data_IF_183483710102
#
_entry.id   IF_183483710102
#
_cell.length_a   1.000
_cell.length_b   1.000
_cell.length_c   1.000
_cell.angle_alpha   90.00
_cell.angle_beta   90.00
_cell.angle_gamma   90.00
#
_symmetry.space_group_name_H-M   'P 1'
#
loop_
_entity.id
_entity.type
_entity.pdbx_description
1 polymer ?
#
# COMPACT_ATOMS: atom_id res chain seq x y z
N UNK A 1 -6.95 12.97 18.65
CA UNK A 1 -7.71 13.32 17.43
C UNK A 1 -8.90 12.65 17.14
N UNK A 2 -8.67 11.73 17.09
CA UNK A 2 -9.99 10.89 16.67
C UNK A 2 -11.31 10.88 17.51
N UNK A 3 -10.73 10.88 18.44
CA UNK A 3 -11.74 10.82 19.48
C UNK A 3 -12.66 12.45 19.85
N UNK A 4 -11.41 13.23 19.56
CA UNK A 4 -12.21 14.63 19.35
C UNK A 4 -13.02 15.33 18.08
N UNK A 5 -12.13 14.78 17.46
CA UNK A 5 -12.87 15.08 15.82
C UNK A 5 -13.23 14.59 15.05
N UNK A 6 -13.32 12.74 15.52
CA UNK A 6 -13.26 12.01 14.26
C UNK A 6 -12.68 11.83 12.98
N UNK A 7 -13.23 10.78 11.88
CA UNK A 7 -12.72 11.12 11.22
C UNK A 7 -13.40 11.71 10.02
N UNK A 8 -12.69 12.81 8.89
CA UNK A 8 -12.92 13.61 8.37
C UNK A 8 -14.08 12.31 7.03
N UNK A 9 -14.73 13.28 6.05
CA UNK A 9 -15.34 12.42 5.07
C UNK A 9 -14.38 11.83 3.98
N UNK A 10 -13.87 13.09 3.68
CA UNK A 10 -12.50 12.26 2.48
C UNK A 10 -11.73 11.12 3.17
N UNK A 11 -11.41 11.07 4.86
CA UNK A 11 -10.65 10.07 5.10
C UNK A 11 -11.30 8.40 4.83
N UNK A 12 -12.82 8.78 5.58
CA UNK A 12 -13.41 7.64 5.34
C UNK A 12 -13.99 7.37 3.74
N UNK A 13 -14.01 8.18 2.97
CA UNK A 13 -14.24 8.29 1.74
C UNK A 13 -12.98 7.01 0.77
N UNK A 14 -11.85 7.29 1.30
CA UNK A 14 -10.91 7.07 0.84
C UNK A 14 -10.56 5.39 1.59
N UNK A 15 -11.47 5.44 2.43
CA UNK A 15 -11.12 3.71 3.14
C UNK A 15 -11.94 2.64 2.36
N UNK A 16 -13.37 3.50 2.73
CA UNK A 16 -14.58 3.01 1.80
C UNK A 16 -14.19 2.01 0.59
N UNK A 17 -13.42 3.53 -0.47
CA UNK A 17 -13.28 2.83 -1.50
C UNK A 17 -12.10 1.77 -1.26
N UNK A 18 -10.77 1.91 -0.62
CA UNK A 18 -9.81 1.07 -0.82
C UNK A 18 -10.40 -0.30 -0.36
N UNK A 19 -11.15 -0.93 0.78
CA UNK A 19 -11.80 -1.43 1.08
C UNK A 19 -12.33 -2.31 0.01
N UNK A 20 -13.76 -1.71 -0.67
CA UNK A 20 -14.17 -1.81 -1.86
C UNK A 20 -13.45 -2.60 -3.08
N UNK A 21 -12.57 -1.74 -3.21
CA UNK A 21 -11.64 -2.41 -4.18
C UNK A 21 -11.03 -3.63 -3.68
N UNK A 22 -10.21 -3.80 -2.82
CA UNK A 22 -9.39 -4.97 -2.45
C UNK A 22 -10.79 -6.52 -2.22
N UNK A 23 -12.15 -5.83 -1.96
CA UNK A 23 -13.00 -6.96 -2.18
C UNK A 23 -13.31 -7.79 -3.21
N UNK A 24 -13.81 -6.36 -4.37
CA UNK A 24 -14.06 -6.60 -5.79
C UNK A 24 -12.60 -7.31 -6.71
N UNK A 25 -11.66 -7.11 -6.06
CA UNK A 25 -10.35 -8.44 -6.49
C UNK A 25 -10.90 -9.31 -6.01
N UNK A 26 -10.66 -9.75 -4.78
CA UNK A 26 -10.88 -10.81 -4.10
C UNK A 26 -12.07 -11.53 -4.37
N UNK A 27 -13.13 -11.14 -4.94
CA UNK A 27 -14.53 -11.88 -5.46
C UNK A 27 -13.95 -11.98 -7.47
N UNK A 28 -13.60 -11.25 -8.28
CA UNK A 28 -13.07 -11.68 -9.41
C UNK A 28 -12.00 -12.12 -9.57
N UNK A 29 -11.30 -12.97 -9.11
CA UNK A 29 -10.01 -14.40 -8.26
C UNK A 29 -10.59 -15.19 -7.33
N UNK A 30 -12.05 -15.19 -7.34
CA UNK A 30 -12.38 -16.60 -6.19
C UNK A 30 -12.27 -17.66 -6.80
N UNK A 31 -12.15 -17.69 -8.28
CA UNK A 31 -11.72 -19.38 -8.36
C UNK A 31 -10.53 -19.38 -8.91
N UNK A 32 -9.39 -18.44 -8.75
CA UNK A 32 -8.07 -18.52 -9.23
C UNK A 32 -7.33 -18.33 -7.52
N UNK A 33 -8.21 -18.73 -6.16
CA UNK A 33 -7.52 -18.48 -4.58
C UNK A 33 -6.83 -20.06 -4.57
N UNK A 34 -5.60 -19.77 -3.94
CA UNK A 34 -4.91 -21.22 -3.41
C UNK A 34 -5.51 -21.88 -2.25
N UNK A 35 -5.37 -23.39 -2.17
CA UNK A 35 -5.54 -23.59 -1.35
C UNK A 35 -5.69 -23.47 0.33
N UNK A 36 -4.37 -23.17 0.18
CA UNK A 36 -3.86 -22.57 1.38
C UNK A 36 -4.85 -21.07 2.29
N UNK A 37 -5.48 -20.13 1.37
CA UNK A 37 -6.36 -19.62 1.86
C UNK A 37 -7.08 -20.35 2.40
N UNK A 38 -7.98 -21.15 1.48
CA UNK A 38 -8.87 -21.90 2.30
C UNK A 38 -8.83 -22.25 3.36
N UNK A 39 -8.20 -23.25 3.47
CA UNK A 39 -7.29 -23.75 4.73
C UNK A 39 -6.62 -22.77 5.89
N UNK A 40 -6.51 -21.84 5.85
CA UNK A 40 -6.56 -20.63 6.70
C UNK A 40 -7.85 -20.18 7.33
N UNK A 41 -8.89 -19.99 6.45
CA UNK A 41 -10.35 -19.80 6.54
C UNK A 41 -10.93 -20.58 7.42
N UNK A 42 -11.08 -22.31 7.30
CA UNK A 42 -11.05 -22.92 8.04
C UNK A 42 -10.41 -23.47 9.39
N UNK A 43 -9.48 -22.86 9.59
CA UNK A 43 -8.74 -22.74 10.80
C UNK A 43 -9.11 -21.94 11.82
N UNK A 44 -9.32 -20.39 11.12
CA UNK A 44 -9.86 -19.35 11.49
C UNK A 44 -11.39 -19.48 11.99
N UNK A 45 -12.05 -20.38 11.27
CA UNK A 45 -13.52 -20.82 11.58
C UNK A 45 -13.31 -21.91 12.62
N UNK A 46 -12.96 -22.37 13.11
CA UNK A 46 -12.40 -23.19 13.65
C UNK A 46 -12.35 -23.11 15.39
N UNK A 47 -11.27 -22.07 15.06
CA UNK A 47 -10.01 -21.83 16.81
C UNK A 47 -11.36 -20.51 16.78
N UNK A 48 -11.30 -19.17 16.29
CA UNK A 48 -12.40 -18.14 16.70
C UNK A 48 -13.28 -17.90 16.42
N UNK A 49 -14.13 -19.00 16.15
CA UNK A 49 -15.81 -18.90 15.53
C UNK A 49 -16.13 -17.70 14.19
N UNK A 50 -14.85 -17.64 13.90
CA UNK A 50 -14.86 -16.30 12.42
C UNK A 50 -16.38 -16.90 11.12
N UNK A 51 -16.98 -16.10 11.38
CA UNK A 51 -18.00 -16.46 10.02
C UNK A 51 -17.22 -16.94 8.58
N UNK A 52 -17.70 -18.19 7.78
CA UNK A 52 -17.53 -18.46 6.61
C UNK A 52 -18.66 -18.35 5.50
N UNK A 53 -19.02 -17.08 5.30
CA UNK A 53 -20.46 -16.45 4.40
C UNK A 53 -19.88 -16.72 2.78
N UNK A 54 -18.36 -16.49 2.56
CA UNK A 54 -17.73 -17.10 1.14
C UNK A 54 -17.80 -15.32 0.64
N UNK A 55 -16.59 -15.16 -0.42
CA UNK A 55 -16.32 -13.80 -0.94
C UNK A 55 -17.33 -13.38 -1.90
N UNK A 56 -18.33 -14.18 -2.32
CA UNK A 56 -19.48 -13.83 -3.50
C UNK A 56 -20.84 -12.65 -2.23
N UNK A 57 -21.23 -13.59 -1.41
CA UNK A 57 -21.83 -13.21 -0.51
C UNK A 57 -21.45 -11.79 0.24
N UNK A 58 -20.29 -11.68 0.43
CA UNK A 58 -19.65 -10.86 1.21
C UNK A 58 -19.74 -9.08 0.24
N UNK A 59 -19.22 -9.52 -0.58
CA UNK A 59 -19.01 -8.80 -1.93
C UNK A 59 -20.32 -7.80 -2.41
N UNK A 60 -21.38 -8.68 -2.56
CA UNK A 60 -22.95 -8.19 -2.89
C UNK A 60 -23.23 -7.62 -1.58
N UNK A 61 -22.76 -8.10 -0.72
CA UNK A 61 -23.51 -7.31 0.73
C UNK A 61 -23.27 -6.17 1.02
N UNK A 62 -21.25 -6.11 1.26
CA UNK A 62 -20.82 -5.15 1.57
C UNK A 62 -21.11 -4.03 0.57
N UNK A 63 -20.73 -4.19 -1.10
CA UNK A 63 -21.11 -3.28 -2.17
C UNK A 63 -22.54 -2.59 -1.75
N UNK A 64 -23.60 -3.18 -1.19
CA UNK A 64 -24.51 -2.54 -1.22
C UNK A 64 -24.55 -1.21 0.29
N UNK A 65 -23.80 -2.57 1.26
CA UNK A 65 -24.15 -1.63 2.57
C UNK A 65 -23.40 -0.29 2.61
N UNK A 66 -22.11 -0.48 1.75
CA UNK A 66 -21.40 0.08 2.09
C UNK A 66 -21.55 2.18 1.96
N UNK A 67 -22.83 2.41 0.64
CA UNK A 67 -23.28 3.55 0.51
C UNK A 67 -24.39 3.88 1.64
N UNK A 68 -24.74 3.07 2.59
CA UNK A 68 -25.63 3.46 3.70
C UNK A 68 -24.85 3.75 4.96
N UNK A 69 -23.52 3.31 4.99
CA UNK A 69 -23.03 3.94 5.80
C UNK A 69 -22.53 5.30 6.31
N UNK A 70 -22.79 6.14 6.89
CA UNK A 70 -22.33 7.30 6.80
C UNK A 70 -21.00 7.70 7.98
N UNK A 71 -20.50 8.56 7.60
CA UNK A 71 -19.18 8.41 8.54
C UNK A 71 -19.90 9.18 9.45
N UNK A 72 -20.29 9.43 9.93
CA UNK A 72 -21.17 10.16 11.63
C UNK A 72 -21.05 8.58 12.05
N UNK A 73 -21.85 7.77 11.42
CA UNK A 73 -21.86 6.50 12.18
C UNK A 73 -20.52 5.70 12.96
N UNK A 74 -19.55 6.05 11.99
CA UNK A 74 -18.60 4.96 12.40
C UNK A 74 -17.65 5.75 13.32
N UNK A 75 -17.52 7.60 12.85
CA UNK A 75 -17.16 8.50 14.30
C UNK A 75 -18.17 8.16 15.89
N UNK A 76 -19.39 7.58 15.64
CA UNK A 76 -19.96 7.43 17.00
C UNK A 76 -19.61 6.23 17.38
N UNK A 77 -19.48 4.97 16.86
CA UNK A 77 -18.88 3.66 16.90
C UNK A 77 -17.17 3.86 17.45
N UNK A 78 -16.25 4.36 16.81
CA UNK A 78 -15.21 5.00 17.20
C UNK A 78 -14.71 5.73 18.38
N UNK A 79 -15.27 6.18 18.94
CA UNK A 79 -15.46 7.36 20.13
C UNK A 79 -16.09 6.33 21.35
N UNK A 80 -16.86 5.58 20.88
CA UNK A 80 -17.15 4.05 22.11
C UNK A 80 -16.11 3.69 22.43
N UNK A 81 -15.30 2.94 21.08
CA UNK A 81 -13.96 2.02 21.21
C UNK A 81 -12.80 2.80 22.23
N UNK A 82 -12.57 4.13 21.92
CA UNK A 82 -11.07 4.93 22.54
C UNK A 82 -11.32 5.52 24.05
N UNK A 83 -10.70 4.83 24.93
CA UNK A 83 -11.11 5.14 26.32
C UNK A 83 -9.88 5.77 26.32
N UNK A 84 -9.91 7.52 26.92
CA UNK A 84 -9.20 8.38 26.75
C UNK A 84 -8.59 8.05 28.47
N UNK A 85 -9.26 7.38 29.17
CA UNK A 85 -8.95 7.55 30.60
C UNK A 85 -7.73 6.24 30.70
N UNK A 86 -7.44 5.72 29.88
CA UNK A 86 -6.19 4.89 29.88
C UNK A 86 -6.33 3.39 30.74
N UNK A 87 -7.44 3.37 30.54
CA UNK A 87 -7.95 1.75 30.84
C UNK A 87 -7.95 0.94 29.91
N UNK A 88 -6.75 -0.16 30.27
CA UNK A 88 -6.62 -0.89 28.43
C UNK A 88 -5.07 -0.63 27.67
N UNK A 89 -4.61 0.80 28.50
CA UNK A 89 -3.67 1.39 27.59
C UNK A 89 -2.42 0.45 28.17
N UNK A 90 -1.42 0.02 27.52
CA UNK A 90 0.32 -0.57 27.79
C UNK A 90 0.67 0.32 27.02
N UNK A 91 1.92 0.81 27.81
CA UNK A 91 3.17 1.70 26.53
C UNK A 91 4.32 1.09 26.85
N UNK A 92 4.81 0.38 25.82
CA UNK A 92 5.91 -0.53 25.76
C UNK A 92 7.08 0.46 24.71
N UNK A 93 8.26 0.49 25.74
CA UNK A 93 9.56 1.04 25.15
C UNK A 93 10.58 0.06 24.70
N UNK A 94 10.45 -0.26 23.79
CA UNK A 94 11.86 -0.97 23.39
C UNK A 94 12.79 -0.21 22.34
N UNK A 95 14.26 -0.64 23.09
CA UNK A 95 15.10 -0.09 22.36
C UNK A 95 16.53 -0.56 22.74
N UNK A 96 17.92 -0.87 21.74
CA UNK A 96 18.85 -1.75 22.57
C UNK A 96 19.62 -0.67 23.28
N UNK A 97 20.04 -1.98 24.59
CA UNK A 97 21.08 -0.91 25.88
C UNK A 97 22.25 -1.23 25.17
N UNK A 98 22.73 0.22 24.93
CA UNK A 98 24.57 0.73 24.73
C UNK A 98 24.92 1.13 25.95
N UNK A 99 25.95 1.21 25.39
CA UNK A 99 27.12 2.56 26.39
C UNK A 99 26.44 4.00 25.93
N UNK A 100 25.88 4.57 26.78
CA UNK A 100 25.88 5.97 26.50
C UNK A 100 23.98 6.51 26.22
N UNK A 101 23.18 5.03 26.15
CA UNK A 101 21.70 5.45 26.37
C UNK A 101 21.68 5.16 27.13
N UNK A 102 20.33 6.26 27.47
CA UNK A 102 19.05 5.93 28.93
C UNK A 102 17.89 5.67 28.25
N UNK A 103 17.81 4.15 29.04
CA UNK A 103 16.22 4.29 28.59
C UNK A 103 15.25 4.63 29.83
N UNK A 104 14.20 5.20 28.85
CA UNK A 104 12.84 5.92 29.60
C UNK A 104 12.76 4.92 31.00
N UNK A 105 12.36 5.53 32.27
CA UNK A 105 11.83 5.17 33.15
C UNK A 105 10.34 5.22 33.11
N UNK A 106 9.58 4.10 33.99
CA UNK A 106 8.38 3.97 33.70
C UNK A 106 7.74 5.18 34.31
N UNK A 107 7.74 6.38 35.20
CA UNK A 107 7.16 6.96 35.16
C UNK A 107 7.56 8.42 34.41
N UNK A 108 8.30 8.53 34.06
CA UNK A 108 8.70 9.01 32.48
C UNK A 108 8.03 8.82 31.71
N UNK A 109 7.95 7.58 31.15
CA UNK A 109 6.88 7.29 29.85
C UNK A 109 5.53 7.49 30.48
N UNK A 110 4.93 7.48 31.50
CA UNK A 110 3.60 7.39 32.14
C UNK A 110 3.27 9.38 31.85
N UNK A 111 4.38 10.27 32.43
CA UNK A 111 3.99 11.56 32.09
C UNK A 111 3.85 11.72 30.90
N UNK A 112 4.97 11.03 29.78
CA UNK A 112 5.03 11.73 28.89
C UNK A 112 3.81 10.94 27.70
N UNK A 113 3.20 10.41 28.64
CA UNK A 113 1.44 9.33 27.82
C UNK A 113 0.44 10.31 28.23
N UNK A 114 0.77 10.57 29.61
CA UNK A 114 -0.44 11.30 30.24
C UNK A 114 -0.78 12.94 29.61
N UNK A 115 0.64 13.80 29.07
CA UNK A 115 1.09 15.17 28.75
C UNK A 115 0.19 14.59 27.04
N UNK A 116 0.22 13.82 26.47
CA UNK A 116 0.10 13.52 25.21
C UNK A 116 -1.36 13.34 25.35
N UNK A 117 -2.03 12.71 25.73
CA UNK A 117 -3.55 12.33 26.32
C UNK A 117 -4.03 13.83 25.92
N UNK A 118 -3.40 14.85 26.90
CA UNK A 118 -4.20 15.93 27.81
C UNK A 118 -4.17 16.82 26.90
N UNK A 119 -2.89 17.17 25.55
CA UNK A 119 -2.75 18.11 24.57
C UNK A 119 -3.98 18.03 23.65
N UNK A 120 -4.27 19.33 23.41
CA UNK A 120 -5.85 19.33 22.29
C UNK A 120 -5.09 19.23 21.04
N UNK A 121 -5.82 18.49 20.07
CA UNK A 121 -5.39 18.51 18.56
C UNK A 121 -6.24 19.19 18.06
N UNK A 122 -5.57 19.79 16.85
CA UNK A 122 -6.17 20.53 15.60
C UNK A 122 -7.01 19.66 14.97
N UNK A 123 -8.28 20.20 14.97
CA UNK A 123 -9.31 19.35 13.45
C UNK A 123 -8.76 19.51 12.03
N UNK A 124 -8.48 17.75 11.45
CA UNK A 124 -8.17 17.77 10.02
C UNK A 124 -8.39 18.85 9.48
N UNK A 125 -8.10 19.49 8.34
CA UNK A 125 -8.91 20.39 7.18
C UNK A 125 -9.08 19.38 6.23
N UNK A 126 -10.02 19.60 5.77
CA UNK A 126 -10.45 19.26 4.20
C UNK A 126 -9.51 19.47 3.37
N UNK A 127 -9.44 17.93 2.97
CA UNK A 127 -8.37 17.83 1.45
C UNK A 127 -8.47 17.80 0.35
N UNK A 128 -7.75 18.94 -0.44
CA UNK A 128 -8.58 19.18 -2.01
C UNK A 128 -7.99 17.44 -3.08
N UNK A 129 -9.45 17.53 -3.48
CA UNK A 129 -9.07 15.60 -3.90
C UNK A 129 -9.04 15.82 -5.45
N UNK A 130 -7.87 17.22 -6.13
CA UNK A 130 -7.59 17.43 -7.21
C UNK A 130 -6.14 16.90 -7.56
N UNK A 131 -5.79 15.59 -6.87
CA UNK A 131 -4.22 15.33 -7.30
C UNK A 131 -4.17 14.74 -8.84
N UNK A 132 -2.34 14.82 -9.29
CA UNK A 132 -2.70 14.23 -10.67
C UNK A 132 -1.62 13.68 -10.63
N UNK A 133 -0.82 12.21 -10.78
CA UNK A 133 0.37 11.80 -10.84
C UNK A 133 1.25 12.30 -11.79
N UNK A 134 0.73 12.77 -13.24
CA UNK A 134 1.73 13.60 -14.33
C UNK A 134 0.71 15.17 -14.66
N UNK A 135 1.31 15.96 -15.06
CA UNK A 135 1.25 17.35 -15.83
C UNK A 135 0.79 16.52 -17.05
N UNK A 136 1.06 15.77 -18.15
CA UNK A 136 0.40 15.13 -18.67
C UNK A 136 1.03 14.17 -19.26
N UNK A 137 0.01 13.16 -20.04
CA UNK A 137 0.79 11.72 -21.03
C UNK A 137 1.54 11.28 -21.31
N UNK A 138 2.27 10.63 -21.54
CA UNK A 138 3.97 10.60 -21.98
C UNK A 138 3.17 9.95 -23.43
N UNK A 139 3.77 10.01 -24.58
CA UNK A 139 3.67 9.86 -25.97
C UNK A 139 4.10 8.46 -25.93
N UNK A 140 3.11 7.69 -26.67
CA UNK A 140 3.55 6.22 -27.06
C UNK A 140 4.64 5.96 -27.75
N UNK A 141 5.52 5.07 -27.16
CA UNK A 141 6.21 4.74 -28.27
C UNK A 141 5.81 3.78 -29.37
N UNK A 142 6.56 3.66 -30.57
CA UNK A 142 6.31 3.01 -32.09
C UNK A 142 7.43 1.55 -31.84
N UNK A 143 6.14 0.50 -31.98
CA UNK A 143 6.83 -0.81 -32.45
C UNK A 143 7.29 -1.07 -33.62
N UNK A 144 8.45 -1.02 -33.66
CA UNK A 144 9.39 -1.73 -34.91
C UNK A 144 9.23 -2.55 -35.49
N UNK A 145 9.49 -3.94 -34.62
CA UNK A 145 9.09 -5.26 -34.89
C UNK A 145 8.42 -6.12 -33.40
N UNK A 146 7.69 -7.13 -34.41
CA UNK A 146 7.21 -7.90 -33.49
C UNK A 146 7.30 -9.37 -33.84
N UNK A 147 7.86 -10.62 -32.90
CA UNK A 147 7.94 -11.50 -33.32
C UNK A 147 7.79 -12.57 -32.50
N UNK A 148 7.18 -13.64 -32.20
CA UNK A 148 7.29 -15.37 -31.56
C UNK A 148 8.53 -15.18 -30.98
N UNK A 149 8.51 -15.35 -29.91
CA UNK A 149 9.38 -16.05 -28.74
C UNK A 149 9.63 -17.11 -28.06
N UNK A 150 10.11 -17.40 -27.21
CA UNK A 150 10.50 -18.94 -26.83
C UNK A 150 9.53 -18.48 -25.34
N UNK A 151 8.87 -20.28 -25.44
CA UNK A 151 7.64 -20.24 -24.03
C UNK A 151 6.30 -19.74 -24.33
N UNK A 152 6.09 -19.14 -25.50
CA UNK A 152 4.80 -18.83 -25.97
C UNK A 152 4.76 -17.05 -25.96
N UNK A 153 5.77 -16.62 -25.45
CA UNK A 153 5.80 -14.93 -25.32
C UNK A 153 5.79 -14.63 -27.11
N UNK A 154 5.65 -13.23 -27.08
CA UNK A 154 5.79 -12.38 -28.06
C UNK A 154 6.79 -11.53 -27.72
N UNK A 155 7.77 -11.61 -28.24
CA UNK A 155 8.93 -10.14 -28.42
C UNK A 155 8.45 -9.12 -29.24
N UNK A 156 8.60 -7.78 -28.47
CA UNK A 156 8.24 -6.48 -29.52
C UNK A 156 10.18 -5.65 -28.95
N UNK A 157 10.25 -4.80 -30.28
CA UNK A 157 11.43 -4.19 -30.44
C UNK A 157 10.33 -2.97 -30.39
N UNK A 158 10.90 -1.92 -29.69
CA UNK A 158 10.44 -0.73 -29.67
C UNK A 158 11.46 0.50 -30.67
N UNK A 159 10.94 1.61 -30.53
CA UNK A 159 11.66 2.45 -31.43
C UNK A 159 13.14 2.65 -30.93
N UNK A 160 13.02 3.06 -29.88
CA UNK A 160 14.81 3.17 -28.73
C UNK A 160 15.24 2.24 -28.77
N UNK A 161 14.78 0.98 -29.24
CA UNK A 161 15.86 0.14 -28.98
C UNK A 161 15.43 -1.05 -28.04
N UNK A 162 14.41 -0.66 -26.93
CA UNK A 162 13.93 -1.50 -26.19
C UNK A 162 13.26 -2.61 -26.43
N UNK A 163 13.66 -3.97 -25.84
CA UNK A 163 12.57 -5.03 -26.21
C UNK A 163 12.00 -5.18 -24.70
N UNK A 164 10.54 -5.80 -25.47
CA UNK A 164 9.31 -6.03 -24.80
C UNK A 164 9.30 -7.52 -25.34
N UNK A 165 9.02 -8.48 -23.76
CA UNK A 165 8.54 -10.24 -24.30
C UNK A 165 7.28 -9.60 -23.14
N UNK A 166 6.02 -10.19 -24.08
CA UNK A 166 4.74 -10.11 -22.97
C UNK A 166 4.00 -11.30 -23.07
N UNK A 167 3.23 -12.25 -22.37
CA UNK A 167 2.70 -12.87 -22.81
C UNK A 167 1.04 -13.12 -22.20
N UNK A 168 0.03 -13.23 -22.62
CA UNK A 168 -1.31 -13.22 -21.51
C UNK A 168 -1.39 -14.57 -21.31
N UNK A 169 -1.64 -14.41 -19.51
CA UNK A 169 -1.81 -15.72 -19.01
C UNK A 169 -3.51 -15.94 -18.69
N UNK A 170 -3.86 -16.86 -18.03
CA UNK A 170 -5.05 -17.26 -17.12
C UNK A 170 -5.24 -17.29 -15.59
N UNK A 171 -3.76 -17.16 -15.17
CA UNK A 171 -3.84 -17.03 -13.85
C UNK A 171 -4.16 -16.68 -12.80
N UNK A 172 -4.10 -15.40 -13.33
CA UNK A 172 -5.78 -14.17 -12.22
C UNK A 172 -6.40 -13.52 -13.36
N UNK A 173 -7.40 -13.55 -13.21
CA UNK A 173 -8.33 -11.96 -13.79
C UNK A 173 -7.69 -10.97 -13.24
N UNK A 174 -7.68 -10.19 -14.02
CA UNK A 174 -7.46 -8.88 -14.56
C UNK A 174 -6.15 -8.14 -12.90
N UNK A 175 -5.10 -9.03 -13.72
CA UNK A 175 -4.03 -8.08 -13.13
C UNK A 175 -2.76 -8.42 -14.27
N UNK A 176 -2.14 -7.30 -14.40
CA UNK A 176 -0.93 -7.07 -14.96
C UNK A 176 0.63 -7.17 -14.28
N UNK A 177 1.42 -7.62 -14.76
CA UNK A 177 2.74 -7.62 -13.86
C UNK A 177 3.50 -7.00 -14.79
N UNK A 178 4.71 -5.97 -14.73
CA UNK A 178 6.15 -5.47 -15.41
C UNK A 178 7.16 -5.87 -14.56
N UNK A 179 7.82 -6.66 -15.44
CA UNK A 179 9.22 -6.61 -14.82
C UNK A 179 10.54 -5.84 -15.96
N UNK A 180 10.98 -4.68 -16.08
CA UNK A 180 11.92 -4.51 -16.62
C UNK A 180 13.00 -4.25 -15.98
N UNK A 181 14.50 -4.59 -16.67
CA UNK A 181 15.85 -4.78 -16.38
C UNK A 181 16.86 -4.22 -17.26
N UNK A 182 17.61 -3.45 -16.90
CA UNK A 182 18.98 -3.03 -17.38
C UNK A 182 20.04 -3.13 -16.95
N UNK A 183 20.82 -3.60 -18.31
CA UNK A 183 22.93 -4.22 -17.11
C UNK A 183 23.13 -2.97 -16.69
N UNK A 184 24.23 -3.08 -15.63
CA UNK A 184 24.72 -2.37 -15.15
C UNK A 184 24.96 -2.49 -13.58
N UNK A 185 23.89 -1.57 -13.29
CA UNK A 185 23.59 -1.55 -11.42
C UNK A 185 24.64 -0.91 -10.92
N UNK A 186 24.99 -1.10 -10.03
CA UNK A 186 26.36 -0.57 -8.60
C UNK A 186 27.68 -0.88 -9.65
N UNK A 187 28.14 -1.62 -9.93
CA UNK A 187 29.47 -2.00 -11.01
C UNK A 187 29.62 -0.48 -12.15
N UNK A 188 28.30 0.68 -12.18
CA UNK A 188 28.83 1.61 -13.42
C UNK A 188 29.34 2.88 -12.53
N UNK A 189 28.84 2.57 -11.29
CA UNK A 189 29.28 3.92 -10.26
C UNK A 189 30.38 3.55 -9.48
N UNK A 190 31.09 5.04 -8.94
CA UNK A 190 32.46 4.56 -8.38
C UNK A 190 32.01 4.20 -6.34
N UNK A 191 33.34 3.49 -5.89
CA UNK A 191 33.19 3.15 -4.84
C UNK A 191 32.50 4.01 -3.58
N UNK A 192 32.42 5.68 -3.84
CA UNK A 192 31.89 6.23 -3.18
C UNK A 192 31.12 6.62 -3.57
N UNK A 193 29.93 6.32 -4.21
CA UNK A 193 28.33 6.04 -4.71
C UNK A 193 27.97 5.33 -3.91
N UNK A 194 28.86 3.59 -3.90
CA UNK A 194 27.94 2.70 -3.15
C UNK A 194 27.15 3.05 -1.65
N UNK A 195 27.61 3.84 -1.00
CA UNK A 195 26.86 4.23 0.32
C UNK A 195 25.48 4.87 -0.40
N UNK A 196 25.44 6.00 -1.17
CA UNK A 196 24.58 6.42 -1.58
C UNK A 196 23.27 5.62 -2.67
N UNK A 197 23.56 4.37 -3.30
CA UNK A 197 23.11 3.90 -3.72
C UNK A 197 22.18 2.75 -2.86
N UNK A 198 22.40 2.45 -1.73
CA UNK A 198 22.08 1.91 -0.68
C UNK A 198 21.35 2.74 -0.12
N UNK A 199 21.15 4.01 0.08
CA UNK A 199 20.16 4.85 0.55
C UNK A 199 19.24 5.05 -0.12
N UNK A 200 19.69 5.67 -1.74
CA UNK A 200 18.76 5.74 -2.64
C UNK A 200 18.08 4.26 -2.54
N UNK A 201 17.96 3.52 -2.53
CA UNK A 201 16.79 2.12 -2.68
C UNK A 201 16.38 2.03 -1.64
N UNK A 202 16.43 2.64 -0.30
CA UNK A 202 15.65 2.69 0.44
C UNK A 202 14.12 3.89 0.64
N UNK A 203 15.35 5.49 0.35
CA UNK A 203 14.49 6.36 0.08
C UNK A 203 13.33 6.12 -0.83
N UNK A 204 13.83 5.65 -2.27
CA UNK A 204 12.54 5.31 -3.00
C UNK A 204 10.94 5.02 -2.61
N UNK A 205 11.51 3.88 -1.96
CA UNK A 205 10.03 3.83 -1.27
C UNK A 205 9.24 4.75 -0.24
N UNK A 206 9.75 5.92 -0.32
CA UNK A 206 9.60 6.95 1.10
C UNK A 206 9.08 8.66 -0.03
N UNK A 207 9.53 8.74 -1.14
CA UNK A 207 9.55 9.46 -2.30
C UNK A 207 7.82 9.73 -2.81
N UNK A 208 7.40 10.95 -3.13
CA UNK A 208 6.49 11.66 -3.88
C UNK A 208 6.54 11.32 -4.88
N UNK A 209 5.57 11.36 -6.21
CA UNK A 209 5.94 11.55 -7.56
C UNK A 209 5.52 13.19 -7.88
N UNK A 210 6.31 13.38 -8.52
CA UNK A 210 6.40 14.75 -9.46
C UNK A 210 6.01 16.13 -7.85
N UNK A 211 4.90 16.81 -8.17
CA UNK A 211 4.42 17.41 -7.52
C UNK A 211 3.69 16.78 -5.97
N UNK A 212 3.55 15.53 -5.67
CA UNK A 212 2.84 14.94 -5.05
C UNK A 212 4.08 14.76 -3.97
N UNK A 213 3.50 15.06 -2.80
CA UNK A 213 4.13 14.31 -1.40
C UNK A 213 4.16 12.76 -1.35
N UNK A 214 4.49 11.87 -0.53
CA UNK A 214 4.03 10.95 -0.17
C UNK A 214 3.02 10.40 0.30
N UNK A 215 2.61 11.26 1.47
CA UNK A 215 1.53 11.45 1.46
C UNK A 215 0.45 11.49 0.73
N UNK A 216 0.68 12.48 -0.20
CA UNK A 216 -0.45 12.66 -1.04
C UNK A 216 -0.32 11.37 -2.03
N UNK A 217 0.27 11.21 -2.44
CA UNK A 217 0.81 9.96 -3.48
C UNK A 217 -0.24 9.14 -2.81
N UNK A 218 -0.15 8.23 -1.32
CA UNK A 218 -0.86 7.42 -1.06
C UNK A 218 -2.27 7.88 -1.21
N UNK A 219 -2.32 8.69 -0.72
CA UNK A 219 -4.14 9.22 -0.64
C UNK A 219 -4.78 9.49 -2.48
N UNK A 220 -4.06 9.37 -3.47
CA UNK A 220 -4.19 9.35 -5.16
C UNK A 220 -4.04 8.01 -4.96
N UNK A 221 -3.49 7.14 -4.39
CA UNK A 221 -3.58 6.30 -5.08
C UNK A 221 -4.72 4.67 -4.19
N UNK A 222 -5.30 5.42 -3.02
CA UNK A 222 -6.48 5.13 -2.11
C UNK A 222 -7.33 4.59 -3.28
N UNK A 223 -7.73 3.00 -3.04
CA UNK A 223 -8.30 2.49 -3.64
C UNK A 223 -8.04 2.07 -5.10
N UNK A 224 -6.61 2.02 -5.14
CA UNK A 224 -5.79 1.95 -6.77
C UNK A 224 -5.08 0.38 -6.25
N UNK A 225 -5.66 -0.33 -7.21
CA UNK A 225 -4.93 -1.68 -7.10
C UNK A 225 -3.37 -1.92 -8.16
N UNK A 226 -2.85 -0.72 -7.92
CA UNK A 226 -0.91 -0.82 -8.51
C UNK A 226 -0.21 -0.43 -7.75
N UNK A 227 1.12 -1.03 -7.89
CA UNK A 227 2.38 -0.55 -7.33
C UNK A 227 3.76 -0.56 -8.28
N UNK A 228 4.48 -0.03 -7.89
CA UNK A 228 5.83 0.34 -8.64
C UNK A 228 6.95 0.01 -7.66
N UNK A 229 7.96 -0.26 -8.10
CA UNK A 229 9.48 -0.42 -7.46
C UNK A 229 10.41 -0.36 -8.45
N UNK A 230 11.24 0.32 -8.01
CA UNK A 230 12.57 0.13 -8.50
C UNK A 230 13.74 -0.25 -7.27
N UNK A 231 14.80 -0.77 -8.23
CA UNK A 231 16.14 -1.23 -7.33
C UNK A 231 17.67 -1.12 -7.73
N UNK A 232 18.64 -0.64 -7.85
CA UNK A 232 19.54 -0.96 -8.10
C UNK A 232 20.21 -1.79 -7.11
N UNK A 233 20.72 -2.94 -7.93
CA UNK A 233 21.52 -4.30 -7.47
C UNK A 233 23.16 -4.41 -8.32
N UNK A 234 23.97 -5.28 -7.76
CA UNK A 234 25.21 -5.04 -8.16
C UNK A 234 25.36 -5.11 -9.84
N UNK A 235 24.72 -5.53 -10.15
CA UNK A 235 25.13 -5.57 -12.23
C UNK A 235 23.54 -5.42 -12.50
N UNK A 236 22.60 -5.09 -11.76
CA UNK A 236 21.79 -4.57 -12.74
C UNK A 236 20.45 -3.39 -11.74
N UNK A 237 19.68 -2.52 -12.96
CA UNK A 237 19.05 -1.96 -12.74
C UNK A 237 17.56 -2.69 -12.36
N UNK A 238 16.41 -2.57 -11.77
CA UNK A 238 15.28 -3.41 -11.60
C UNK A 238 14.10 -2.14 -11.45
N UNK A 239 12.73 -2.40 -12.62
CA UNK A 239 11.69 -1.53 -12.31
C UNK A 239 10.49 -2.82 -12.38
N UNK A 240 10.09 -3.06 -11.46
CA UNK A 240 8.83 -4.24 -11.21
C UNK A 240 7.65 -3.37 -10.96
N UNK A 241 6.47 -3.73 -11.43
CA UNK A 241 5.02 -3.57 -11.18
C UNK A 241 3.66 -4.27 -11.74
N UNK A 242 2.94 -3.69 -10.92
CA UNK A 242 1.75 -4.75 -10.97
C UNK A 242 0.12 -3.81 -10.97
N UNK A 243 -0.56 -4.56 -11.51
CA UNK A 243 -1.93 -3.86 -10.80
C UNK A 243 -2.75 -5.07 -11.24
#
# INVERSE_FOLDING_TARGET
>A
RIAEHGFTAAEYDRARNEYLSRLEKAYTNRDKQKHDNYAQTYIAHFLDNTPMSGIAYEYEKIKAMAPMLPVEAINQSMAQMIDLNGKNLVVLNLGPIKEGTTVMSEEEMLAVAKEVQATPTEKPAEEASNLSLLSAMPKAGKIKKEAPAKFGFTELTLSNGAKVYYKKTDFKNDEVRLSATSWGGEALYSAEDHANISIYNQLWSMNGVNELSYNDLNKFMSGKQASVSFNISSHKETISGNS
#
